data_IF_971722263721
#
_entry.id   IF_971722263721
#
_cell.length_a   1.000
_cell.length_b   1.000
_cell.length_c   1.000
_cell.angle_alpha   90.00
_cell.angle_beta   90.00
_cell.angle_gamma   90.00
#
_symmetry.space_group_name_H-M   'P 1'
#
loop_
_entity.id
_entity.type
_entity.pdbx_description
1 polymer ?
#
# COMPACT_ATOMS: atom_id res chain seq x y z
N UNK A 1 27.66 5.69 14.67
CA UNK A 1 26.38 4.84 15.80
C UNK A 1 25.47 4.96 14.36
N UNK A 2 24.66 3.80 14.08
CA UNK A 2 23.90 4.03 13.22
C UNK A 2 22.49 3.19 14.84
N UNK A 3 21.73 4.11 14.90
CA UNK A 3 20.29 3.48 15.71
C UNK A 3 19.96 2.74 15.47
N UNK A 4 20.49 1.36 15.61
CA UNK A 4 19.84 -0.22 15.52
C UNK A 4 19.05 -0.32 16.63
N UNK A 5 17.43 -0.27 16.11
CA UNK A 5 16.53 -1.00 16.93
C UNK A 5 15.41 -1.72 16.32
N UNK A 6 15.34 -1.12 14.82
CA UNK A 6 14.77 -2.38 13.49
C UNK A 6 15.46 -2.73 12.17
N UNK A 7 16.09 -3.15 11.70
CA UNK A 7 16.49 -3.69 10.71
C UNK A 7 15.18 -3.99 9.70
N UNK A 8 14.39 -2.47 9.79
CA UNK A 8 12.73 -2.52 9.02
C UNK A 8 13.54 -2.45 7.39
N UNK A 9 14.61 -1.80 7.29
CA UNK A 9 14.91 -0.90 5.47
C UNK A 9 16.26 -1.80 5.75
N UNK A 10 16.45 -3.08 4.64
CA UNK A 10 17.33 -3.31 4.14
C UNK A 10 16.77 -5.10 3.19
N UNK A 11 18.22 -5.82 2.87
CA UNK A 11 18.07 -6.56 1.99
C UNK A 11 17.76 -7.94 2.84
N UNK A 12 17.67 -7.90 4.29
CA UNK A 12 17.25 -8.66 5.37
C UNK A 12 15.77 -7.81 6.17
N UNK A 13 15.21 -6.95 5.60
CA UNK A 13 14.22 -5.98 6.24
C UNK A 13 13.46 -6.70 6.43
N UNK A 14 12.80 -6.22 7.83
CA UNK A 14 11.82 -7.17 8.30
C UNK A 14 10.69 -6.35 8.98
N UNK A 15 10.58 -4.87 7.91
CA UNK A 15 9.32 -4.14 7.56
C UNK A 15 8.15 -5.11 6.96
N UNK A 16 7.35 -4.99 7.61
CA UNK A 16 5.62 -5.67 7.07
C UNK A 16 4.97 -5.13 6.22
N UNK A 17 3.84 -5.70 5.21
CA UNK A 17 3.19 -5.09 4.75
C UNK A 17 1.84 -4.47 5.23
N UNK A 18 1.22 -3.04 5.30
CA UNK A 18 0.43 -2.13 6.38
C UNK A 18 0.63 -1.50 7.19
N UNK A 19 2.12 -1.68 7.21
CA UNK A 19 3.01 -1.41 8.67
C UNK A 19 2.99 0.05 8.16
N UNK A 20 1.99 0.93 9.30
CA UNK A 20 2.25 2.67 9.28
C UNK A 20 3.61 2.67 9.62
N UNK A 21 4.67 3.48 8.69
CA UNK A 21 6.48 3.69 9.05
C UNK A 21 5.97 4.70 9.33
N UNK A 22 4.91 6.02 8.65
CA UNK A 22 5.55 7.18 9.28
C UNK A 22 4.04 8.13 8.85
N UNK A 23 3.10 8.04 10.23
CA UNK A 23 1.87 9.56 9.86
C UNK A 23 2.38 10.73 10.51
N UNK A 24 2.56 11.48 9.86
CA UNK A 24 2.86 13.66 10.35
C UNK A 24 1.13 14.36 10.31
N UNK A 25 0.45 13.33 9.16
CA UNK A 25 -0.30 15.02 8.62
C UNK A 25 -1.69 14.38 9.84
N UNK A 26 -2.22 15.52 9.74
CA UNK A 26 -3.60 15.30 10.50
C UNK A 26 -4.32 14.73 9.73
N UNK A 27 -4.58 14.73 8.09
CA UNK A 27 -5.85 14.30 7.58
C UNK A 27 -5.48 12.94 7.25
N UNK A 28 -4.15 12.24 7.75
CA UNK A 28 -3.74 10.79 7.81
C UNK A 28 -5.01 9.90 8.54
N UNK A 29 -5.90 8.68 7.98
CA UNK A 29 -6.91 8.23 9.02
C UNK A 29 -6.76 6.75 8.24
N UNK A 30 -6.93 6.40 9.59
CA UNK A 30 -7.30 4.49 9.33
C UNK A 30 -8.79 4.16 10.13
N UNK A 31 -9.68 3.69 9.00
CA UNK A 31 -11.29 3.50 9.54
C UNK A 31 -11.48 2.49 9.39
N UNK A 32 -12.11 1.57 9.65
CA UNK A 32 -13.11 0.03 9.29
C UNK A 32 -13.97 0.40 8.19
N UNK A 33 -13.66 -0.56 7.10
CA UNK A 33 -14.65 -0.64 6.00
C UNK A 33 -14.97 -1.72 5.92
N UNK A 34 -16.23 -2.17 5.39
CA UNK A 34 -16.97 -3.22 5.74
C UNK A 34 -16.23 -3.89 3.89
N UNK A 35 -15.73 -5.14 4.13
CA UNK A 35 -15.24 -6.14 2.65
C UNK A 35 -16.55 -6.39 2.41
N UNK A 36 -17.05 -6.24 1.99
CA UNK A 36 -18.85 -7.25 1.40
C UNK A 36 -17.70 -7.88 -0.09
N UNK A 37 -16.76 -8.24 -0.23
CA UNK A 37 -16.38 -10.00 -0.88
C UNK A 37 -16.41 -11.16 0.03
N UNK A 38 -16.09 -12.20 -1.03
CA UNK A 38 -15.83 -13.14 -0.12
C UNK A 38 -14.62 -13.70 -0.15
N UNK A 39 -13.75 -12.55 -0.27
CA UNK A 39 -12.03 -12.57 -0.46
C UNK A 39 -11.50 -12.19 0.73
N UNK A 40 -10.40 -12.85 1.54
CA UNK A 40 -9.51 -12.03 2.31
C UNK A 40 -9.00 -11.33 2.09
N UNK A 41 -8.53 -10.21 2.34
CA UNK A 41 -7.77 -9.25 1.84
C UNK A 41 -6.21 -9.22 2.52
N UNK A 42 -4.87 -9.40 1.64
CA UNK A 42 -3.47 -9.28 2.17
C UNK A 42 -3.16 -7.93 2.57
N UNK A 43 -2.57 -7.62 3.78
CA UNK A 43 -1.83 -6.70 3.96
C UNK A 43 -1.25 -5.52 2.79
N UNK A 44 -1.03 -4.51 2.93
CA UNK A 44 -0.26 -3.86 2.55
C UNK A 44 -0.44 -4.05 0.86
N UNK A 45 -1.67 -4.10 0.45
CA UNK A 45 -2.41 -3.88 -0.76
C UNK A 45 -3.47 -2.94 -1.15
N UNK A 46 -3.43 -2.25 -1.94
CA UNK A 46 -4.54 -1.50 -2.55
C UNK A 46 -5.83 -1.70 -3.01
N UNK A 47 -6.79 -1.14 -2.23
CA UNK A 47 -8.49 -1.42 -2.64
C UNK A 47 -8.84 -0.93 -3.55
N UNK A 48 -10.54 -1.10 -3.85
CA UNK A 48 -10.89 -0.11 -4.58
C UNK A 48 -12.24 0.42 -3.78
N UNK A 49 -12.94 1.41 -3.95
CA UNK A 49 -14.43 1.49 -3.47
C UNK A 49 -15.04 -0.04 -4.20
N UNK A 50 -16.37 -0.19 -3.33
CA UNK A 50 -17.35 -1.39 -4.02
C UNK A 50 -18.41 -0.03 -4.09
N UNK A 51 -19.51 -0.15 -4.86
CA UNK A 51 -20.76 0.44 -5.31
C UNK A 51 -21.81 0.26 -4.58
N UNK A 52 -21.47 -1.13 -4.21
CA UNK A 52 -22.73 -2.25 -3.27
C UNK A 52 -22.64 -1.70 -1.49
N UNK A 53 -21.66 -0.92 -1.55
CA UNK A 53 -21.07 -0.29 -0.05
C UNK A 53 -19.75 -0.89 0.35
N UNK A 54 -18.75 0.10 1.07
CA UNK A 54 -17.30 -0.86 1.73
C UNK A 54 -16.42 -0.90 0.22
N UNK A 55 -15.69 -1.95 1.05
CA UNK A 55 -14.29 -1.86 -0.38
C UNK A 55 -14.70 -3.19 -1.10
N UNK A 56 -14.08 -3.47 -2.21
CA UNK A 56 -13.30 -4.23 -3.06
C UNK A 56 -12.12 -4.77 -3.33
N UNK A 57 -11.33 -5.52 -3.75
CA UNK A 57 -10.06 -6.31 -4.40
C UNK A 57 -10.65 -4.93 -6.29
N UNK A 58 -9.05 -4.40 -6.30
CA UNK A 58 -8.86 -3.76 -7.54
C UNK A 58 -9.27 -4.75 -8.60
N UNK A 59 -10.25 -4.06 -9.73
CA UNK A 59 -10.43 -5.12 -11.02
C UNK A 59 -10.12 -5.04 -11.94
N UNK A 60 -9.90 -3.07 -12.23
CA UNK A 60 -9.56 -2.34 -13.49
C UNK A 60 -8.66 -1.20 -13.10
N UNK A 61 -8.06 -0.72 -14.23
CA UNK A 61 -7.34 -0.03 -14.01
C UNK A 61 -8.10 1.52 -13.74
N UNK A 62 -9.81 1.81 -14.02
CA UNK A 62 -10.34 2.60 -13.71
C UNK A 62 -11.34 2.83 -12.75
N UNK A 63 -10.67 1.88 -11.76
CA UNK A 63 -11.27 1.61 -10.53
C UNK A 63 -11.19 3.27 -9.76
N UNK A 64 -11.96 3.47 -8.78
CA UNK A 64 -11.70 4.48 -7.79
C UNK A 64 -10.96 3.91 -6.02
N UNK A 65 -9.88 4.27 -6.26
CA UNK A 65 -8.62 3.82 -5.12
C UNK A 65 -9.24 4.39 -3.77
N UNK A 66 -9.91 3.33 -3.05
CA UNK A 66 -9.86 3.39 -1.30
C UNK A 66 -8.83 3.89 -0.68
N UNK A 67 -7.82 2.80 -0.81
CA UNK A 67 -7.13 3.10 0.23
C UNK A 67 -5.79 1.81 0.17
N UNK A 68 -5.79 1.72 0.95
CA UNK A 68 -4.43 0.92 1.09
C UNK A 68 -4.60 -0.10 2.82
N UNK A 69 -4.95 -1.64 2.70
CA UNK A 69 -5.23 -2.45 3.72
C UNK A 69 -3.99 -2.24 5.12
N UNK A 70 -4.23 -2.00 6.26
CA UNK A 70 -3.10 -1.56 7.12
C UNK A 70 -3.28 -2.91 8.03
N UNK A 71 -2.18 -3.20 8.25
CA UNK A 71 -2.19 -4.33 9.23
C UNK A 71 -3.17 -4.48 10.42
N UNK A 72 -3.46 -5.48 11.00
CA UNK A 72 -4.58 -5.51 12.51
C UNK A 72 -3.12 -6.69 13.05
N UNK A 73 -3.11 -6.90 14.70
CA UNK A 73 -2.72 -7.76 15.36
C UNK A 73 -2.99 -9.13 15.48
N UNK A 74 -4.23 -9.00 14.22
CA UNK A 74 -5.34 -10.80 14.93
C UNK A 74 -4.80 -11.16 13.88
N UNK A 75 -4.29 -11.35 12.66
CA UNK A 75 -4.10 -12.33 11.53
C UNK A 75 -3.00 -12.25 10.54
N UNK A 76 -2.68 -12.91 9.65
CA UNK A 76 -1.64 -12.30 8.14
C UNK A 76 -2.46 -12.02 7.32
N UNK A 77 -3.67 -11.82 7.13
CA UNK A 77 -4.68 -11.01 6.43
C UNK A 77 -5.73 -10.40 6.93
N UNK A 78 -6.43 -9.74 6.38
CA UNK A 78 -7.84 -9.10 6.71
C UNK A 78 -8.76 -9.64 6.40
N UNK A 79 -9.79 -10.82 7.23
CA UNK A 79 -10.65 -11.57 7.22
C UNK A 79 -11.96 -10.87 6.21
N UNK A 80 -12.49 -11.24 5.17
CA UNK A 80 -13.85 -11.00 4.09
C UNK A 80 -15.02 -10.84 4.68
N UNK A 81 -15.27 -11.59 6.70
CA UNK A 81 -16.22 -10.95 7.55
C UNK A 81 -15.95 -10.45 8.84
N UNK A 82 -15.13 -9.50 8.68
CA UNK A 82 -15.04 -8.35 9.18
C UNK A 82 -14.54 -7.09 8.67
N UNK A 83 -14.85 -5.79 9.58
CA UNK A 83 -14.40 -4.63 9.35
C UNK A 83 -12.79 -3.98 9.29
N UNK A 84 -12.53 -4.00 8.02
CA UNK A 84 -11.25 -4.05 7.42
C UNK A 84 -10.59 -3.15 7.75
N UNK A 85 -9.36 -2.02 8.39
CA UNK A 85 -8.50 -1.10 8.28
C UNK A 85 -7.95 -0.74 7.14
N UNK A 86 -8.49 0.24 6.25
CA UNK A 86 -7.87 0.79 5.51
C UNK A 86 -7.29 2.05 5.82
N UNK A 87 -6.13 2.26 5.24
CA UNK A 87 -5.35 3.47 5.46
C UNK A 87 -5.34 4.52 4.29
N UNK A 88 -5.70 5.97 4.66
CA UNK A 88 -5.53 7.22 3.55
C UNK A 88 -4.01 7.78 4.01
N UNK A 89 -3.09 7.77 3.71
CA UNK A 89 -2.17 8.58 3.77
C UNK A 89 -1.92 9.88 2.80
N UNK A 90 -1.48 11.08 3.76
CA UNK A 90 -1.44 12.22 2.99
C UNK A 90 -0.10 12.51 2.72
N UNK A 91 -0.13 13.83 1.92
CA UNK A 91 1.52 13.54 1.19
C UNK A 91 2.52 14.00 2.11
N UNK A 92 3.56 13.04 2.18
CA UNK A 92 5.13 12.97 3.46
C UNK A 92 4.76 12.04 4.15
N UNK A 93 3.57 11.71 4.24
CA UNK A 93 3.24 10.19 4.64
C UNK A 93 3.83 9.34 4.20
N UNK A 94 4.30 7.74 5.04
CA UNK A 94 4.61 6.58 4.95
C UNK A 94 3.90 4.91 4.88
N UNK A 95 3.92 4.37 4.75
CA UNK A 95 3.29 2.94 4.35
C UNK A 95 3.70 1.93 3.92
N UNK A 96 4.13 1.10 4.41
CA UNK A 96 4.57 -0.80 3.93
C UNK A 96 3.55 -1.06 3.21
N UNK A 97 3.43 -1.01 1.85
CA UNK A 97 3.00 -2.30 0.36
C UNK A 97 3.87 -3.02 -0.01
N UNK A 98 3.13 -3.79 -0.08
CA UNK A 98 3.26 -5.37 -0.65
C UNK A 98 3.61 -5.40 -2.48
N UNK A 99 5.08 -5.55 -2.98
CA UNK A 99 5.70 -5.84 -3.99
C UNK A 99 4.62 -6.57 -4.95
N UNK A 100 4.50 -6.52 -6.01
CA UNK A 100 4.31 -7.71 -7.12
C UNK A 100 5.38 -8.67 -7.14
N UNK A 101 5.33 -9.43 -7.39
CA UNK A 101 6.56 -10.72 -7.60
C UNK A 101 7.44 -10.69 -8.62
N UNK A 102 8.93 -10.58 -8.41
CA UNK A 102 10.25 -10.57 -8.74
C UNK A 102 11.05 -9.03 -9.37
N UNK A 103 10.04 -8.40 -8.76
CA UNK A 103 10.39 -6.67 -8.34
C UNK A 103 11.03 -6.54 -7.76
N UNK A 104 12.40 -5.72 -7.94
CA UNK A 104 13.28 -4.88 -7.34
C UNK A 104 13.18 -3.65 -7.63
N UNK A 105 12.88 -3.24 -6.38
CA UNK A 105 12.81 -1.38 -6.01
C UNK A 105 14.58 -1.02 -5.49
N UNK A 106 14.69 0.32 -5.42
CA UNK A 106 15.55 0.79 -4.67
C UNK A 106 14.76 2.54 -4.28
N UNK A 107 15.30 2.86 -3.45
CA UNK A 107 14.47 3.99 -2.96
C UNK A 107 14.61 5.68 -4.19
N UNK A 108 13.52 6.00 -4.19
CA UNK A 108 13.00 7.18 -5.30
C UNK A 108 12.60 6.74 -6.61
N UNK A 109 12.16 5.04 -6.64
CA UNK A 109 11.91 4.40 -7.86
C UNK A 109 10.48 5.19 -7.38
N UNK A 110 9.37 5.68 -8.68
CA UNK A 110 8.06 5.50 -8.78
C UNK A 110 7.45 4.02 -8.58
N UNK A 111 6.37 4.13 -8.25
CA UNK A 111 5.24 2.89 -7.41
C UNK A 111 3.79 3.11 -8.74
N UNK A 112 3.40 1.95 -8.68
CA UNK A 112 2.42 2.32 -9.83
C UNK A 112 1.79 1.02 -9.11
N UNK A 113 0.05 1.12 -8.85
CA UNK A 113 -0.78 -0.12 -8.11
C UNK A 113 -1.06 -1.17 -9.35
N UNK A 114 -0.93 -2.53 -8.98
CA UNK A 114 -1.39 -3.47 -10.16
C UNK A 114 -2.98 -3.42 -10.53
N UNK A 115 -3.17 -3.14 -11.31
CA UNK A 115 -4.49 -3.28 -11.64
C UNK A 115 -5.17 -4.43 -11.92
N UNK A 116 -4.61 -5.80 -12.48
CA UNK A 116 -4.87 -6.90 -12.80
C UNK A 116 -4.16 -8.07 -12.95
N UNK A 117 -4.59 -9.06 -12.52
CA UNK A 117 -3.38 -10.21 -12.60
C UNK A 117 -3.17 -10.90 -11.14
N UNK A 118 -2.27 -11.88 -10.99
CA UNK A 118 -2.47 -12.21 -9.37
C UNK A 118 -1.74 -11.07 -8.21
N UNK A 119 -0.74 -10.27 -8.90
CA UNK A 119 -0.60 -9.15 -8.10
C UNK A 119 -1.48 -8.05 -8.15
N UNK A 120 -2.43 -8.32 -7.96
CA UNK A 120 -3.46 -7.25 -8.23
C UNK A 120 -3.32 -6.29 -6.58
N UNK A 121 -3.29 -4.81 -7.11
CA UNK A 121 -3.14 -4.24 -5.46
C UNK A 121 -2.09 -4.26 -4.68
N UNK A 122 -0.71 -4.74 -5.35
CA UNK A 122 0.09 -4.68 -5.13
C UNK A 122 1.17 -3.80 -5.85
N UNK A 123 2.35 -3.18 -5.17
CA UNK A 123 2.95 -2.12 -6.04
C UNK A 123 4.12 -2.86 -6.86
N UNK A 124 4.11 -2.17 -8.34
CA UNK A 124 5.14 -2.72 -9.19
C UNK A 124 5.89 -1.08 -9.89
N UNK A 125 7.05 -1.35 -10.31
CA UNK A 125 7.36 -0.11 -11.10
C UNK A 125 6.83 -0.28 -12.46
N UNK A 126 6.37 -1.16 -12.85
CA UNK A 126 5.16 -0.93 -14.41
C UNK A 126 4.24 -0.13 -14.36
N UNK A 127 4.46 0.95 -15.64
CA UNK A 127 3.52 2.20 -15.18
C UNK A 127 2.46 1.52 -16.13
N UNK A 128 2.83 0.89 -17.19
CA UNK A 128 1.66 0.29 -18.28
C UNK A 128 0.86 -0.33 -18.26
N UNK A 129 -0.76 0.26 -18.20
CA UNK A 129 -1.63 -0.87 -17.48
C UNK A 129 -2.35 -0.35 -16.04
N UNK A 130 -0.89 0.16 -15.20
CA UNK A 130 -1.40 -0.50 -13.66
C UNK A 130 -1.49 1.44 -13.37
N UNK A 131 -2.46 1.42 -12.33
CA UNK A 131 -2.62 2.84 -11.58
C UNK A 131 -1.46 3.65 -11.33
N UNK A 132 -1.45 5.00 -11.33
CA UNK A 132 0.07 5.52 -11.18
C UNK A 132 -1.24 6.57 -9.70
N UNK A 133 -0.47 6.70 -8.38
CA UNK A 133 -0.76 7.74 -7.54
C UNK A 133 -0.47 8.39 -6.89
N UNK A 134 1.29 8.62 -7.55
CA UNK A 134 2.37 9.31 -7.09
C UNK A 134 2.95 9.39 -6.03
N UNK A 135 2.99 7.25 -5.62
CA UNK A 135 3.78 7.04 -4.73
C UNK A 135 4.99 7.24 -5.06
N UNK A 136 6.20 6.88 -4.45
CA UNK A 136 7.39 6.81 -4.78
C UNK A 136 7.93 6.15 -3.33
N UNK A 137 9.17 5.17 -3.61
CA UNK A 137 9.89 4.42 -2.74
C UNK A 137 10.32 5.10 -1.62
N UNK A 138 10.41 5.34 -0.18
CA UNK A 138 11.45 5.69 0.96
C UNK A 138 12.33 4.84 1.03
N UNK A 139 12.30 3.49 1.68
CA UNK A 139 12.84 2.52 1.57
C UNK A 139 12.52 1.14 1.16
N UNK A 140 13.06 0.47 0.94
CA UNK A 140 13.38 -1.02 0.75
C UNK A 140 13.52 -2.05 1.65
N UNK A 141 12.50 -3.13 2.16
CA UNK A 141 12.62 -4.59 2.42
C UNK A 141 12.40 -5.38 2.16
N UNK A 142 13.61 -5.87 1.04
CA UNK A 142 13.34 -6.88 0.00
C UNK A 142 13.48 -8.12 0.71
N UNK A 143 13.97 -8.52 2.05
CA UNK A 143 13.57 -9.77 2.93
C UNK A 143 12.09 -10.19 3.21
N UNK A 144 10.98 -8.73 2.60
CA UNK A 144 9.98 -9.47 3.21
C UNK A 144 8.83 -9.05 2.50
N UNK A 145 9.34 -8.75 0.68
CA UNK A 145 8.57 -8.37 -0.13
C UNK A 145 7.72 -7.16 -0.11
N UNK A 146 8.25 -6.05 1.06
CA UNK A 146 7.59 -4.94 1.41
C UNK A 146 8.15 -3.69 1.13
N UNK A 147 7.39 -2.69 0.35
CA UNK A 147 8.62 -1.27 0.13
C UNK A 147 8.03 -0.26 0.88
N UNK A 148 8.31 0.44 1.71
CA UNK A 148 7.74 1.78 2.15
C UNK A 148 7.69 2.93 1.36
N UNK A 149 6.25 3.31 0.92
CA UNK A 149 5.73 4.16 0.11
C UNK A 149 5.26 5.43 0.50
N UNK A 150 5.99 6.81 -0.11
CA UNK A 150 5.28 7.86 0.38
C UNK A 150 4.66 8.83 -0.73
N UNK A 151 3.70 9.53 -0.52
CA UNK A 151 3.17 10.15 -1.21
C UNK A 151 3.90 11.35 -1.72
N UNK A 152 4.11 11.68 -2.69
CA UNK A 152 5.14 12.71 -3.15
C UNK A 152 4.49 13.64 -3.06
N UNK A 153 5.40 14.87 -2.38
CA UNK A 153 4.29 16.97 -3.34
C UNK A 153 4.35 16.62 -4.72
N UNK A 154 3.78 16.05 -5.44
CA UNK A 154 3.60 16.61 -6.91
C UNK A 154 2.70 17.71 -7.08
N UNK A 155 3.16 18.77 -6.34
CA UNK A 155 2.08 20.12 -6.94
C UNK A 155 2.61 20.59 -8.28
N UNK A 156 1.52 20.34 -9.23
CA UNK A 156 1.69 20.75 -10.20
C UNK A 156 1.40 22.38 -10.41
N UNK A 157 2.44 22.88 -10.57
CA UNK A 157 2.68 24.30 -9.88
C UNK A 157 2.11 25.01 -11.86
N UNK A 158 0.83 25.12 -11.92
CA UNK A 158 0.46 25.48 -13.73
C UNK A 158 0.42 25.11 -14.53
N UNK A 159 -0.77 24.58 -15.24
CA UNK A 159 -0.59 24.58 -16.47
C UNK A 159 -1.53 25.64 -16.89
#
# INVERSE_FOLDING_TARGET
MAFGFTNWDSDKGTLRAGTIYRASSSNDKVWGEENNTKSDLPYGVFVAVNPDGGIKPISAATDVIHGIVVRDIYSEKAPHNKQVNIGHFSHGDCVGAATAKDETFKRGDKVYVVAKGDDVGKVSKTATGNIDLGYWVENVSSGSQCVAITLGFIQKVGE
#
